data_IF_516571654252
#
_entry.id   IF_516571654252
#
_cell.length_a   1.000
_cell.length_b   1.000
_cell.length_c   1.000
_cell.angle_alpha   90.00
_cell.angle_beta   90.00
_cell.angle_gamma   90.00
#
_symmetry.space_group_name_H-M   'P 1'
#
loop_
_entity.id
_entity.type
_entity.pdbx_description
1 polymer ?
#
# COMPACT_ATOMS: atom_id res chain seq x y z
N UNK A 1 25.73 2.04 -0.91
CA UNK A 1 24.99 2.86 -0.81
C UNK A 1 23.72 3.39 -2.28
N UNK A 2 24.49 3.50 -3.43
CA UNK A 2 24.37 3.62 -4.58
C UNK A 2 22.88 2.73 -5.78
N UNK A 3 22.80 1.52 -5.02
CA UNK A 3 21.77 0.17 -5.38
C UNK A 3 20.77 0.45 -4.30
N UNK A 4 21.03 0.49 -3.11
CA UNK A 4 20.01 0.54 -2.01
C UNK A 4 18.89 1.79 -2.24
N UNK A 5 19.55 2.36 -2.60
CA UNK A 5 18.44 4.62 -2.81
C UNK A 5 17.99 3.30 -4.63
N UNK A 6 18.56 3.20 -5.40
CA UNK A 6 17.43 2.75 -7.16
C UNK A 6 16.34 1.89 -6.61
N UNK A 7 16.96 0.82 -5.55
CA UNK A 7 15.91 -0.53 -5.39
C UNK A 7 14.70 0.33 -4.52
N UNK A 8 15.22 0.56 -3.44
CA UNK A 8 13.90 1.69 -3.13
C UNK A 8 13.24 3.09 -3.64
N UNK A 9 13.91 3.36 -4.56
CA UNK A 9 12.87 3.80 -5.87
C UNK A 9 12.41 3.06 -6.42
N UNK A 10 12.62 2.23 -7.18
CA UNK A 10 11.75 1.90 -7.97
C UNK A 10 10.44 0.78 -6.76
N UNK A 11 10.66 0.12 -5.97
CA UNK A 11 10.06 -0.67 -4.80
C UNK A 11 9.21 0.52 -4.87
N UNK A 12 9.30 1.55 -4.22
CA UNK A 12 8.04 2.61 -3.82
C UNK A 12 7.12 2.74 -5.02
N UNK A 13 7.92 2.89 -6.22
CA UNK A 13 6.97 3.24 -7.37
C UNK A 13 6.24 1.86 -8.17
N UNK A 14 6.81 0.82 -7.67
CA UNK A 14 6.09 -0.35 -7.97
C UNK A 14 4.60 -0.92 -6.61
N UNK A 15 5.34 -0.34 -5.56
CA UNK A 15 4.38 -0.42 -4.79
C UNK A 15 3.19 0.53 -4.75
N UNK A 16 3.16 1.66 -5.20
CA UNK A 16 2.55 2.62 -6.12
C UNK A 16 1.19 1.83 -6.98
N UNK A 17 2.09 1.89 -8.15
CA UNK A 17 1.32 1.52 -9.06
C UNK A 17 0.57 0.35 -8.51
N UNK A 18 0.96 -0.81 -8.62
CA UNK A 18 0.25 -1.85 -7.58
C UNK A 18 -0.87 -1.54 -6.98
N UNK A 19 -1.19 -0.74 -5.78
CA UNK A 19 -2.36 -0.31 -5.17
C UNK A 19 -2.97 0.80 -6.03
N UNK A 20 -2.33 1.51 -6.67
CA UNK A 20 -3.36 1.86 -7.74
C UNK A 20 -4.17 0.91 -8.81
N UNK A 21 -3.73 -0.23 -8.88
CA UNK A 21 -4.23 -1.20 -9.83
C UNK A 21 -4.93 -1.89 -8.86
N UNK A 22 -4.86 -2.51 -7.21
CA UNK A 22 -5.69 -2.60 -6.77
C UNK A 22 -6.85 -1.81 -6.16
N UNK A 23 -6.80 -0.86 -6.14
CA UNK A 23 -7.96 0.27 -5.64
C UNK A 23 -9.03 0.11 -7.10
N UNK A 24 -7.99 0.10 -8.34
CA UNK A 24 -8.84 0.16 -9.75
C UNK A 24 -9.95 -1.79 -9.78
N UNK A 25 -9.32 -2.81 -9.62
CA UNK A 25 -9.70 -3.91 -9.20
C UNK A 25 -11.41 -4.04 -8.13
N UNK A 26 -10.69 -3.18 -7.32
CA UNK A 26 -12.29 -3.05 -5.95
C UNK A 26 -13.43 -2.04 -6.48
N UNK A 27 -12.95 -1.46 -7.71
CA UNK A 27 -14.09 -0.57 -8.29
C UNK A 27 -14.80 -0.91 -9.82
N UNK A 28 -14.09 -1.96 -10.21
CA UNK A 28 -14.20 -2.59 -11.31
C UNK A 28 -15.91 -2.90 -11.16
N UNK A 29 -16.37 -3.96 -9.90
CA UNK A 29 -17.80 -4.62 -9.95
C UNK A 29 -19.05 -3.78 -10.33
N UNK A 30 -18.58 -2.57 -9.66
CA UNK A 30 -19.43 -0.95 -10.04
C UNK A 30 -19.68 -0.59 -11.37
N UNK A 31 -18.50 -1.02 -12.13
CA UNK A 31 -18.36 -0.40 -13.48
C UNK A 31 -18.91 -1.22 -14.34
N UNK A 32 -19.16 -2.71 -14.40
CA UNK A 32 -19.29 -3.66 -14.95
C UNK A 32 -21.23 -4.05 -14.80
N UNK A 33 -21.56 -3.37 -13.71
CA UNK A 33 -23.23 -3.49 -12.92
C UNK A 33 -23.26 -4.51 -11.95
N UNK A 34 -22.36 -4.46 -11.28
CA UNK A 34 -22.47 -5.37 -9.91
C UNK A 34 -22.93 -4.41 -8.61
N UNK A 35 -23.66 -3.79 -8.40
CA UNK A 35 -23.95 -2.08 -7.63
C UNK A 35 -24.02 -2.21 -6.14
N UNK A 36 -24.54 -3.26 -5.82
CA UNK A 36 -24.37 -3.86 -4.48
C UNK A 36 -23.15 -4.77 -3.88
N UNK A 37 -21.92 -3.87 -4.09
CA UNK A 37 -21.07 -5.46 -3.72
C UNK A 37 -20.80 -4.89 -2.21
N UNK A 38 -21.76 -4.86 -1.05
CA UNK A 38 -22.04 -5.15 0.30
C UNK A 38 -22.97 -6.56 0.28
N UNK A 39 -23.62 -6.81 -1.08
CA UNK A 39 -24.20 -8.16 -0.89
C UNK A 39 -23.54 -8.92 -1.48
N UNK A 40 -23.24 -10.43 -0.51
CA UNK A 40 -22.78 -11.74 -0.80
C UNK A 40 -23.02 -12.05 -2.33
N UNK A 41 -24.19 -12.46 -2.45
CA UNK A 41 -25.01 -13.05 -3.51
C UNK A 41 -24.52 -12.20 -4.96
N UNK A 42 -24.73 -10.83 -4.82
CA UNK A 42 -24.03 -9.94 -6.02
C UNK A 42 -22.42 -10.12 -5.93
N UNK A 43 -21.76 -10.31 -5.06
CA UNK A 43 -20.22 -10.85 -5.47
C UNK A 43 -19.76 -12.21 -5.85
N UNK A 44 -20.95 -13.09 -5.25
CA UNK A 44 -20.77 -14.30 -5.58
C UNK A 44 -20.50 -14.40 -7.02
N UNK A 45 -21.29 -13.87 -7.82
CA UNK A 45 -22.43 -13.77 -9.09
C UNK A 45 -20.83 -13.06 -10.41
N UNK A 46 -20.58 -11.80 -9.22
CA UNK A 46 -19.55 -11.05 -9.97
C UNK A 46 -18.15 -12.32 -10.29
N UNK A 47 -17.77 -13.20 -8.79
CA UNK A 47 -16.76 -13.73 -8.77
C UNK A 47 -16.74 -14.71 -10.14
N UNK A 48 -18.06 -15.52 -10.37
CA UNK A 48 -18.29 -16.57 -11.28
C UNK A 48 -18.34 -16.45 -12.84
N UNK A 49 -18.52 -14.71 -12.95
CA UNK A 49 -18.79 -14.09 -14.13
C UNK A 49 -17.40 -13.76 -14.28
N UNK A 50 -16.49 -13.30 -13.59
CA UNK A 50 -15.54 -12.35 -13.83
C UNK A 50 -14.04 -12.99 -12.62
N UNK A 51 -14.19 -14.51 -12.79
CA UNK A 51 -12.75 -14.76 -11.63
C UNK A 51 -11.54 -13.70 -11.74
N UNK A 52 -11.10 -13.58 -12.82
CA UNK A 52 -9.65 -13.01 -13.10
C UNK A 52 -9.41 -11.83 -12.32
N UNK A 53 -10.64 -11.15 -12.17
CA UNK A 53 -11.04 -9.56 -11.65
C UNK A 53 -10.12 -9.84 -9.83
N UNK A 54 -10.85 -10.96 -9.41
CA UNK A 54 -10.70 -11.18 -7.71
C UNK A 54 -9.21 -11.49 -7.68
N UNK A 55 -9.05 -12.15 -8.64
CA UNK A 55 -7.06 -12.84 -8.52
C UNK A 55 -6.56 -12.42 -8.76
N UNK A 56 -6.77 -10.91 -10.08
CA UNK A 56 -5.74 -9.64 -9.96
C UNK A 56 -5.92 -9.02 -8.89
N UNK A 57 -6.60 -8.76 -8.14
CA UNK A 57 -6.82 -8.08 -6.75
C UNK A 57 -5.23 -8.56 -5.89
N UNK A 58 -5.88 -9.60 -6.09
CA UNK A 58 -5.23 -10.36 -4.80
C UNK A 58 -3.46 -10.35 -5.98
N UNK A 59 -3.41 -10.60 -6.71
CA UNK A 59 -1.75 -10.15 -7.15
C UNK A 59 -0.92 -9.08 -6.75
N UNK A 60 -2.12 -8.11 -7.17
CA UNK A 60 -1.88 -6.71 -6.94
C UNK A 60 -1.29 -6.23 -5.58
N UNK A 61 -2.12 -6.97 -4.65
CA UNK A 61 -2.19 -6.80 -3.07
C UNK A 61 -0.63 -7.80 -2.63
N UNK A 62 -0.14 -8.96 -3.03
CA UNK A 62 1.15 -9.77 -3.08
C UNK A 62 1.94 -8.72 -3.72
N UNK A 63 2.04 -8.00 -4.85
CA UNK A 63 3.38 -7.30 -5.10
C UNK A 63 3.13 -6.07 -4.49
N UNK A 64 2.26 -5.69 -4.04
CA UNK A 64 2.23 -4.46 -3.03
C UNK A 64 3.26 -4.92 -1.84
N UNK A 65 2.75 -6.46 -1.05
CA UNK A 65 3.78 -6.73 0.08
C UNK A 65 5.24 -6.70 -0.21
N UNK A 66 5.50 -7.36 -1.56
CA UNK A 66 6.98 -7.97 -1.83
C UNK A 66 7.79 -6.34 -2.01
N UNK A 67 6.90 -5.63 -2.58
CA UNK A 67 7.40 -3.99 -3.34
C UNK A 67 7.80 -2.79 -1.93
N UNK A 68 6.83 -3.17 -0.90
CA UNK A 68 6.58 -2.47 0.56
C UNK A 68 7.65 -3.28 1.40
N UNK A 69 7.90 -4.50 1.75
CA UNK A 69 8.65 -4.97 2.04
C UNK A 69 10.38 -4.56 1.67
N UNK A 70 10.75 -4.42 0.45
CA UNK A 70 11.62 -4.02 -0.58
C UNK A 70 12.11 -2.20 -0.08
N UNK A 71 11.21 -1.71 -0.36
CA UNK A 71 11.14 -0.17 0.41
C UNK A 71 11.51 0.55 1.82
N UNK A 72 10.63 -0.46 2.11
CA UNK A 72 10.93 -0.35 3.61
C UNK A 72 12.46 -0.59 4.42
N UNK A 73 12.82 -1.64 3.82
CA UNK A 73 14.52 -2.09 4.29
C UNK A 73 15.31 -1.06 3.94
N UNK A 74 15.39 -0.70 2.41
CA UNK A 74 16.14 0.09 1.36
C UNK A 74 15.61 1.35 1.89
N UNK A 75 14.90 2.25 1.86
CA UNK A 75 14.42 3.32 2.54
C UNK A 75 15.47 3.60 4.36
N UNK A 76 15.07 2.37 5.01
CA UNK A 76 15.81 2.33 6.36
C UNK A 76 17.21 2.47 6.28
N UNK A 77 17.85 1.88 4.94
CA UNK A 77 19.23 2.04 4.72
C UNK A 77 20.14 3.98 4.50
N UNK A 78 18.87 4.16 3.86
CA UNK A 78 19.19 5.69 3.49
C UNK A 78 19.08 6.78 4.32
N UNK A 79 17.98 6.31 4.98
CA UNK A 79 17.56 7.33 6.31
C UNK A 79 18.56 7.15 7.92
N UNK A 80 19.12 6.12 7.77
CA UNK A 80 20.01 5.63 8.63
C UNK A 80 20.90 6.67 8.95
N UNK A 81 21.57 6.88 8.00
CA UNK A 81 22.97 8.25 8.11
C UNK A 81 22.73 9.33 8.44
N UNK A 82 21.64 9.59 9.11
CA UNK A 82 20.98 11.41 10.03
C UNK A 82 19.65 11.05 10.95
N UNK A 83 19.35 9.97 10.95
CA UNK A 83 18.20 9.49 11.60
C UNK A 83 18.76 8.67 13.21
N UNK A 84 17.46 9.03 14.21
CA UNK A 84 17.77 8.52 15.31
C UNK A 84 17.45 7.31 15.02
N UNK A 85 18.44 6.00 15.16
CA UNK A 85 17.64 4.47 15.33
C UNK A 85 16.56 3.92 15.85
N UNK A 86 16.26 4.49 16.86
CA UNK A 86 15.05 3.97 17.29
C UNK A 86 13.42 4.21 16.47
N UNK A 87 13.37 5.52 16.49
CA UNK A 87 12.47 6.11 15.58
C UNK A 87 12.08 5.84 14.05
N UNK A 88 13.40 5.41 13.82
CA UNK A 88 13.25 5.03 12.48
C UNK A 88 12.91 3.08 12.40
N UNK A 89 13.40 2.13 13.39
CA UNK A 89 13.18 1.08 13.16
C UNK A 89 11.39 0.82 13.67
N UNK A 90 11.01 1.99 14.50
CA UNK A 90 9.37 2.07 14.73
C UNK A 90 8.60 2.11 13.57
N UNK A 91 9.21 2.72 12.70
CA UNK A 91 8.38 3.58 11.46
C UNK A 91 8.33 2.76 10.98
N UNK A 92 9.49 1.54 10.34
CA UNK A 92 10.07 0.83 8.95
C UNK A 92 9.42 -0.60 10.56
N UNK A 93 8.87 -0.85 11.31
CA UNK A 93 7.98 -2.38 11.78
C UNK A 93 6.58 -2.06 11.06
N UNK A 94 5.89 -0.80 11.40
CA UNK A 94 5.06 0.09 10.76
C UNK A 94 4.57 -0.64 9.38
N UNK A 95 5.62 -0.57 8.43
CA UNK A 95 5.60 -1.16 7.14
C UNK A 95 6.15 -2.41 6.83
N UNK A 96 6.50 -3.19 7.53
CA UNK A 96 6.61 -4.78 7.27
C UNK A 96 5.00 -5.34 8.05
N UNK A 97 4.69 -4.65 9.17
CA UNK A 97 3.14 -5.06 9.63
C UNK A 97 2.33 -4.76 8.22
N UNK A 98 2.33 -3.99 8.03
CA UNK A 98 1.27 -3.68 6.73
C UNK A 98 1.80 -4.40 5.38
N UNK A 99 3.01 -4.17 5.35
CA UNK A 99 3.15 -5.88 3.68
C UNK A 99 2.89 -7.05 4.40
N UNK A 100 3.02 -7.63 5.45
CA UNK A 100 2.39 -8.69 5.56
C UNK A 100 0.88 -8.70 5.72
N UNK A 101 0.07 -7.80 6.30
CA UNK A 101 -1.08 -7.91 6.09
C UNK A 101 -2.03 -7.72 4.35
N UNK A 102 -1.13 -6.71 3.24
CA UNK A 102 -0.99 -7.00 2.32
C UNK A 102 -0.66 -8.55 1.85
N UNK A 103 -0.22 -8.89 1.96
CA UNK A 103 0.60 -10.70 1.60
C UNK A 103 -0.67 -11.36 1.94
N UNK A 104 -0.88 -11.39 3.14
CA UNK A 104 -2.08 -12.51 3.63
C UNK A 104 -3.47 -12.18 3.29
N UNK A 105 -3.88 -10.42 2.87
CA UNK A 105 -4.85 -10.50 2.14
C UNK A 105 -5.45 -10.60 0.62
N UNK A 106 -3.99 -10.49 0.22
CA UNK A 106 -3.63 -11.19 -1.36
C UNK A 106 -3.71 -12.60 -1.30
N UNK A 107 -3.43 -13.51 -0.19
CA UNK A 107 -3.09 -14.56 -0.48
C UNK A 107 -4.75 -15.18 -0.10
N UNK A 108 -5.67 -14.83 0.32
CA UNK A 108 -6.84 -15.09 0.69
C UNK A 108 -7.85 -14.96 -0.84
N UNK A 109 -7.45 -13.70 -0.98
CA UNK A 109 -8.22 -13.29 -2.45
C UNK A 109 -7.97 -14.58 -3.67
N UNK A 110 -6.19 -14.78 -3.51
CA UNK A 110 -5.87 -15.71 -4.50
C UNK A 110 -6.60 -17.31 -4.48
N UNK A 111 -6.20 -17.54 -3.16
CA UNK A 111 -6.64 -18.87 -2.78
C UNK A 111 -8.48 -19.34 -2.15
N UNK A 112 -8.91 -18.35 -2.02
CA UNK A 112 -10.40 -18.66 -1.92
C UNK A 112 -11.39 -18.81 -3.05
N UNK A 113 -11.16 -17.78 -4.04
CA UNK A 113 -12.06 -17.84 -5.51
C UNK A 113 -12.53 -19.42 -5.81
N UNK A 114 -11.47 -20.12 -6.28
CA UNK A 114 -11.93 -21.58 -6.62
C UNK A 114 -12.53 -22.40 -5.42
N UNK A 115 -12.31 -22.80 -4.36
CA UNK A 115 -12.87 -22.92 -3.29
C UNK A 115 -14.17 -22.29 -3.27
N UNK A 116 -14.68 -20.79 -3.07
CA UNK A 116 -16.15 -20.10 -2.78
C UNK A 116 -17.08 -20.55 -4.09
N UNK A 117 -16.22 -20.75 -5.27
CA UNK A 117 -17.36 -20.95 -6.46
C UNK A 117 -17.50 -22.63 -6.41
N UNK A 118 -16.63 -23.38 -6.09
CA UNK A 118 -17.19 -25.08 -5.60
C UNK A 118 -18.25 -24.97 -4.45
N UNK A 119 -17.77 -24.32 -3.43
CA UNK A 119 -18.68 -24.24 -2.30
C UNK A 119 -20.33 -23.86 -2.63
N UNK A 120 -19.84 -22.44 -3.50
CA UNK A 120 -21.41 -22.08 -4.21
C UNK A 120 -22.21 -23.12 -4.98
N UNK A 121 -21.54 -23.53 -5.65
CA UNK A 121 -22.45 -24.83 -6.45
C UNK A 121 -22.98 -26.09 -5.57
N UNK A 122 -22.14 -26.29 -4.72
CA UNK A 122 -22.89 -27.60 -3.89
C UNK A 122 -23.95 -26.21 -3.29
N UNK A 123 -24.03 -25.79 -2.71
CA UNK A 123 -25.02 -24.86 -2.22
C UNK A 123 -25.08 -23.17 -2.22
N UNK A 124 -25.88 -22.14 -3.04
CA UNK A 124 -25.39 -21.11 -2.87
C UNK A 124 -25.22 -20.24 -1.47
N UNK A 125 -26.27 -20.58 -0.69
CA UNK A 125 -26.23 -19.79 0.60
C UNK A 125 -24.71 -20.28 1.05
N UNK A 126 -23.97 -21.59 1.24
CA UNK A 126 -23.06 -21.77 1.54
C UNK A 126 -21.77 -21.12 1.05
N UNK A 127 -22.09 -20.51 -0.37
CA UNK A 127 -20.70 -19.48 -1.08
C UNK A 127 -20.78 -18.69 -0.74
N UNK A 128 -22.14 -17.63 -0.39
CA UNK A 128 -22.40 -16.21 0.01
C UNK A 128 -21.80 -16.53 1.63
N UNK A 129 -22.17 -17.53 2.24
CA UNK A 129 -21.28 -17.17 4.03
C UNK A 129 -19.97 -17.50 3.85
N UNK A 130 -19.21 -18.51 2.59
CA UNK A 130 -18.07 -18.33 2.67
C UNK A 130 -17.28 -17.02 2.17
N UNK A 131 -17.79 -16.53 1.35
CA UNK A 131 -17.45 -15.36 0.67
C UNK A 131 -17.62 -14.31 2.02
N UNK A 132 -18.41 -14.16 2.75
CA UNK A 132 -18.46 -13.30 3.65
C UNK A 132 -17.42 -13.14 4.55
N UNK A 133 -17.13 -14.67 5.09
CA UNK A 133 -15.89 -14.79 6.35
C UNK A 133 -14.50 -14.73 5.16
N UNK A 134 -14.52 -15.38 4.28
CA UNK A 134 -12.83 -14.21 3.73
C UNK A 134 -13.21 -12.89 3.40
N UNK A 135 -13.94 -11.99 3.02
CA UNK A 135 -14.02 -10.23 2.84
C UNK A 135 -14.00 -9.60 4.22
N UNK A 136 -14.54 -10.39 4.82
CA UNK A 136 -14.11 -9.57 6.55
C UNK A 136 -13.58 -9.66 7.08
N UNK A 137 -12.39 -10.90 6.78
CA UNK A 137 -10.96 -11.24 7.50
C UNK A 137 -9.89 -10.43 6.27
N UNK A 138 -10.42 -10.20 5.16
CA UNK A 138 -9.59 -9.79 3.89
C UNK A 138 -9.71 -7.99 4.28
N UNK A 139 -10.97 -7.64 4.67
CA UNK A 139 -11.15 -6.12 5.34
C UNK A 139 -10.66 -5.94 6.56
N UNK A 140 -10.83 -6.50 7.74
CA UNK A 140 -9.62 -6.33 8.58
C UNK A 140 -8.22 -6.15 8.44
N UNK A 141 -7.62 -7.40 7.61
CA UNK A 141 -6.24 -7.03 6.94
C UNK A 141 -5.84 -5.56 6.05
N UNK A 142 -6.79 -5.76 5.60
CA UNK A 142 -6.85 -4.74 4.35
C UNK A 142 -6.67 -3.42 5.14
N UNK A 143 -7.33 -3.19 6.62
CA UNK A 143 -7.69 -2.46 7.15
C UNK A 143 -6.00 -1.57 8.13
N UNK A 144 -5.69 -3.08 8.74
CA UNK A 144 -4.45 -3.02 9.52
C UNK A 144 -3.50 -2.41 8.47
N UNK A 145 -3.48 -3.21 7.17
CA UNK A 145 -2.07 -2.72 6.33
C UNK A 145 -1.86 -1.08 5.94
N UNK A 146 -3.53 -0.97 5.66
CA UNK A 146 -3.43 0.79 5.44
C UNK A 146 -3.51 1.63 6.94
N UNK A 147 -3.43 1.12 8.02
CA UNK A 147 -3.39 1.56 9.14
C UNK A 147 -1.39 1.70 9.40
N UNK A 148 -0.68 0.63 8.90
CA UNK A 148 0.46 0.52 8.93
C UNK A 148 1.47 1.18 7.92
N UNK A 149 0.70 1.04 6.92
CA UNK A 149 1.36 1.97 5.84
C UNK A 149 1.27 3.67 6.15
N UNK A 150 0.18 3.74 6.58
CA UNK A 150 0.44 5.21 6.83
C UNK A 150 0.65 5.52 8.29
N UNK A 151 1.20 4.86 9.34
CA UNK A 151 2.34 5.27 10.10
C UNK A 151 3.55 4.92 9.77
N UNK A 152 3.88 4.02 8.65
CA UNK A 152 5.43 4.13 8.14
C UNK A 152 5.59 5.53 7.34
N UNK A 153 4.17 6.20 6.60
CA UNK A 153 4.67 7.01 5.57
C UNK A 153 4.96 8.52 6.50
N UNK A 154 3.72 8.78 7.05
CA UNK A 154 4.17 9.85 8.46
C UNK A 154 5.02 9.81 9.03
N UNK A 155 5.48 8.66 9.93
CA UNK A 155 6.68 8.43 10.25
C UNK A 155 7.98 8.80 10.03
N UNK A 156 8.12 8.49 7.98
CA UNK A 156 9.17 9.01 7.72
C UNK A 156 9.15 10.47 7.18
N UNK A 157 8.17 11.04 7.19
CA UNK A 157 7.92 11.93 6.60
C UNK A 157 8.43 13.02 8.10
N UNK A 158 7.94 12.77 9.28
CA UNK A 158 8.70 13.36 10.30
C UNK A 158 9.64 13.49 10.22
N UNK A 159 10.67 12.37 10.17
CA UNK A 159 12.15 11.63 10.33
C UNK A 159 12.17 12.93 9.59
N UNK A 160 12.28 13.03 7.81
CA UNK A 160 12.56 13.66 6.79
C UNK A 160 12.34 15.42 7.23
N UNK A 161 11.36 15.54 7.42
CA UNK A 161 11.53 16.99 8.32
C UNK A 161 12.34 17.63 9.37
N UNK A 162 12.77 16.07 10.25
CA UNK A 162 13.95 16.60 11.53
C UNK A 162 15.16 16.37 10.96
N UNK A 163 15.46 15.69 9.82
CA UNK A 163 16.83 15.21 9.23
C UNK A 163 17.47 16.06 8.11
N UNK A 164 16.57 16.56 7.44
CA UNK A 164 16.34 16.95 6.22
C UNK A 164 17.16 15.66 5.03
N UNK A 165 16.49 14.56 5.49
CA UNK A 165 17.04 13.09 4.37
C UNK A 165 15.89 13.31 3.23
N UNK A 166 15.09 13.92 3.73
CA UNK A 166 14.32 13.84 2.29
C UNK A 166 13.26 15.66 1.90
N UNK A 167 12.89 16.00 0.89
CA UNK A 167 12.34 16.81 0.38
C UNK A 167 10.92 17.55 1.39
N UNK A 168 11.16 18.61 1.67
CA UNK A 168 9.87 18.81 2.44
C UNK A 168 8.62 18.67 1.40
N UNK A 169 8.32 19.25 0.32
CA UNK A 169 7.29 18.89 -0.34
C UNK A 169 6.60 17.42 -0.38
N UNK A 170 7.65 16.27 -0.40
CA UNK A 170 7.57 14.98 0.10
C UNK A 170 6.78 14.71 1.46
N UNK A 171 7.45 15.06 2.15
CA UNK A 171 6.88 15.43 3.85
C UNK A 171 5.53 15.63 3.94
N UNK A 172 5.11 17.40 2.88
CA UNK A 172 3.82 17.60 3.05
C UNK A 172 2.67 16.86 2.61
N UNK A 173 3.37 16.23 1.31
CA UNK A 173 1.90 14.83 1.08
C UNK A 173 1.75 14.02 2.14
N UNK A 174 2.58 14.05 3.09
CA UNK A 174 1.88 12.98 4.37
C UNK A 174 0.79 13.45 5.06
N UNK A 175 -0.01 14.49 4.48
CA UNK A 175 -1.46 15.01 4.74
C UNK A 175 -1.97 13.72 3.90
N UNK A 176 -2.20 13.02 3.06
CA UNK A 176 -2.62 12.05 2.54
C UNK A 176 -2.74 10.63 3.54
N UNK A 177 -1.72 10.28 3.88
CA UNK A 177 -1.60 9.23 4.94
C UNK A 177 -2.04 9.32 5.89
N UNK A 178 -2.05 10.32 6.68
CA UNK A 178 -2.46 11.32 7.50
C UNK A 178 -4.18 11.34 7.83
N UNK A 179 -4.69 11.83 7.03
CA UNK A 179 -6.17 12.04 6.78
C UNK A 179 -6.92 10.52 7.01
N UNK A 180 -6.40 9.73 5.90
CA UNK A 180 -6.37 7.80 6.00
C UNK A 180 -6.43 6.81 7.25
N UNK A 181 -5.58 7.56 7.58
CA UNK A 181 -4.98 6.80 9.24
C UNK A 181 -5.90 7.72 10.48
N UNK A 182 -6.71 8.72 10.49
CA UNK A 182 -7.57 9.23 10.86
C UNK A 182 -9.11 8.79 10.70
N UNK A 183 -9.60 8.52 9.25
CA UNK A 183 -10.65 7.69 8.45
C UNK A 183 -10.37 6.35 9.34
N UNK A 184 -9.29 5.78 8.86
CA UNK A 184 -9.73 4.58 9.42
C UNK A 184 -9.64 3.98 10.44
N UNK A 185 -9.08 5.09 11.55
CA UNK A 185 -9.37 4.62 12.96
C UNK A 185 -10.47 5.15 13.40
N UNK A 186 -10.81 6.26 13.38
CA UNK A 186 -11.84 7.09 13.74
C UNK A 186 -13.55 6.75 13.49
N UNK A 187 -13.31 6.31 12.41
CA UNK A 187 -14.49 6.05 11.05
C UNK A 187 -15.25 4.44 12.06
N UNK A 188 -14.70 3.62 12.14
CA UNK A 188 -15.14 2.47 12.74
C UNK A 188 -15.44 2.40 14.14
N UNK A 189 -15.00 3.78 15.05
CA UNK A 189 -16.06 4.25 16.21
C UNK A 189 -17.01 5.23 16.54
N UNK A 190 -17.13 5.65 14.90
CA UNK A 190 -18.17 6.26 15.23
C UNK A 190 -17.72 8.00 15.29
N UNK A 191 -16.86 8.17 15.41
CA UNK A 191 -16.45 9.54 16.07
C UNK A 191 -16.18 10.54 14.93
N UNK A 192 -16.35 10.23 13.87
CA UNK A 192 -16.68 11.09 12.75
C UNK A 192 -17.85 11.34 12.32
N UNK A 193 -18.08 12.53 11.88
CA UNK A 193 -19.33 13.18 11.13
C UNK A 193 -20.20 12.15 10.13
N UNK A 194 -21.07 11.78 9.85
CA UNK A 194 -21.62 11.20 8.60
C UNK A 194 -21.62 12.47 7.73
N UNK A 195 -21.08 12.44 6.92
CA UNK A 195 -20.36 13.66 5.84
C UNK A 195 -19.95 13.56 4.61
N UNK A 196 -20.79 13.23 3.60
CA UNK A 196 -20.67 13.79 2.07
C UNK A 196 -19.11 13.97 1.47
N UNK A 197 -18.82 15.33 2.05
CA UNK A 197 -17.58 15.47 2.35
C UNK A 197 -16.36 15.00 2.70
N UNK A 198 -16.78 13.92 4.10
CA UNK A 198 -15.73 13.91 4.85
C UNK A 198 -15.51 11.89 3.90
N UNK A 199 -16.02 11.71 3.78
CA UNK A 199 -16.41 10.32 2.55
C UNK A 199 -15.46 10.66 1.31
N UNK A 200 -16.02 11.36 0.68
CA UNK A 200 -15.48 12.10 -0.92
C UNK A 200 -13.64 12.27 -0.45
N UNK A 201 -13.48 13.35 0.70
CA UNK A 201 -12.26 13.04 1.06
C UNK A 201 -11.07 11.71 1.26
N UNK A 202 -11.90 11.14 2.02
CA UNK A 202 -10.93 9.71 2.76
C UNK A 202 -11.33 9.26 1.25
N UNK A 203 -11.89 8.66 0.54
CA UNK A 203 -11.90 8.39 -1.00
C UNK A 203 -10.51 8.95 -1.56
N UNK A 204 -10.71 9.94 -1.61
CA UNK A 204 -9.61 11.45 -2.41
C UNK A 204 -7.78 10.83 -1.50
N UNK A 205 -8.08 10.54 -0.32
CA UNK A 205 -6.88 10.38 0.33
C UNK A 205 -6.56 8.77 0.06
N UNK A 206 -6.93 7.72 -0.74
CA UNK A 206 -6.65 6.33 -1.35
C UNK A 206 -5.39 6.75 -2.42
N UNK A 207 -5.60 7.88 -3.61
CA UNK A 207 -4.88 7.59 -4.38
C UNK A 207 -3.74 8.82 -4.42
N UNK A 208 -4.09 9.60 -3.07
CA UNK A 208 -3.22 10.50 -2.65
C UNK A 208 -2.33 10.12 -2.05
N UNK A 209 -1.98 8.94 -0.80
CA UNK A 209 -1.08 8.25 -0.58
C UNK A 209 -0.21 7.36 -1.35
N UNK A 210 -0.85 6.44 -2.92
CA UNK A 210 -0.24 6.45 -3.81
C UNK A 210 0.54 6.97 -4.16
N UNK A 211 0.19 8.64 -4.45
CA UNK A 211 1.08 9.44 -5.23
C UNK A 211 2.10 10.12 -3.86
N UNK A 212 1.76 9.91 -2.59
CA UNK A 212 3.07 10.13 -1.98
C UNK A 212 4.37 8.78 -2.16
N UNK A 213 3.71 7.65 -2.31
CA UNK A 213 4.62 6.19 -2.09
C UNK A 213 5.66 7.03 -3.54
N UNK A 214 4.55 6.81 -4.91
CA UNK A 214 5.50 7.17 -6.16
C UNK A 214 6.54 8.54 -6.26
N UNK A 215 5.95 9.72 -5.55
CA UNK A 215 6.72 10.78 -5.13
C UNK A 215 8.02 10.47 -4.50
N UNK A 216 7.99 9.56 -3.15
CA UNK A 216 9.38 9.16 -2.43
C UNK A 216 10.15 8.45 -3.14
N UNK A 217 9.10 7.43 -4.45
CA UNK A 217 10.14 6.73 -5.42
C UNK A 217 10.88 7.21 -6.19
N UNK A 218 10.13 8.95 -6.60
CA UNK A 218 10.58 9.36 -7.91
C UNK A 218 12.05 10.15 -7.07
N UNK A 219 11.86 10.82 -5.69
CA UNK A 219 13.11 11.50 -5.60
C UNK A 219 14.29 10.39 -4.87
N UNK A 220 14.24 9.34 -4.59
CA UNK A 220 14.77 8.42 -4.38
C UNK A 220 15.96 8.03 -5.41
N UNK A 221 14.93 7.96 -6.89
CA UNK A 221 15.46 7.54 -7.57
C UNK A 221 16.35 8.49 -8.21
N UNK A 222 15.64 10.12 -8.60
CA UNK A 222 16.97 10.49 -8.68
C UNK A 222 18.01 10.70 -8.08
N UNK A 223 18.26 11.05 -6.46
CA UNK A 223 19.01 10.87 -5.70
C UNK A 223 20.32 9.77 -5.89
N UNK A 224 19.72 8.59 -6.12
CA UNK A 224 20.52 7.70 -6.59
C UNK A 224 21.05 7.13 -8.22
N UNK A 225 20.78 8.59 -9.12
CA UNK A 225 21.22 8.81 -10.23
C UNK A 225 22.46 9.58 -10.29
N UNK A 226 21.96 11.11 -9.31
CA UNK A 226 22.48 12.08 -9.16
C UNK A 226 24.35 11.65 -8.44
N UNK A 227 23.85 10.51 -7.56
CA UNK A 227 25.20 10.37 -6.68
C UNK A 227 26.31 9.58 -7.87
N UNK A 228 25.52 8.60 -8.80
CA UNK A 228 26.27 7.56 -9.92
C UNK A 228 26.89 8.90 -10.88
N UNK A 229 26.40 9.61 -11.33
CA UNK A 229 26.84 10.24 -12.48
C UNK A 229 28.17 11.19 -11.48
N UNK A 230 28.21 11.65 -10.77
CA UNK A 230 28.72 12.48 -9.66
C UNK A 230 30.07 11.68 -9.44
N UNK A 231 30.06 10.18 -9.09
CA UNK A 231 30.99 9.44 -8.96
C UNK A 231 31.61 8.64 -10.43
N UNK A 232 31.28 9.26 -11.25
CA UNK A 232 31.89 8.76 -12.61
C UNK A 232 32.90 10.17 -13.30
N UNK A 233 32.41 11.18 -12.74
CA UNK A 233 33.11 12.40 -13.26
C UNK A 233 33.96 12.91 -11.86
N UNK A 234 34.52 12.23 -10.91
CA UNK A 234 35.69 12.64 -10.38
C UNK A 234 36.40 11.01 -9.94
N UNK A 235 37.25 10.83 -11.19
CA UNK A 235 38.20 9.88 -11.09
C UNK A 235 39.42 9.69 -10.17
N UNK A 236 39.50 11.16 -9.14
CA UNK A 236 40.63 11.09 -8.19
C UNK A 236 40.01 10.15 -7.25
N UNK A 237 38.76 9.61 -6.97
CA UNK A 237 38.39 8.29 -6.25
C UNK A 237 38.37 6.84 -6.46
N UNK A 238 38.38 6.94 -7.76
CA UNK A 238 38.67 5.86 -8.16
C UNK A 238 40.18 4.79 -8.38
N UNK A 239 41.30 5.62 -8.48
CA UNK A 239 42.55 5.06 -8.36
C UNK A 239 43.38 5.16 -7.07
N UNK A 240 42.68 4.76 -6.04
CA UNK A 240 43.20 4.25 -4.91
C UNK A 240 43.06 3.44 -4.34
N UNK A 241 43.53 2.31 -4.73
CA UNK A 241 43.85 0.97 -4.18
C UNK A 241 44.70 0.03 -5.02
#
# INVERSE_FOLDING_TARGET
MKLSTRVAGLSAIVFALAGLAWFAFEVTPVGLGFEDTDNPAVMVSFIRTHPDVYVDAGLALIMMAIALTAAVLTVADVAAERANSAALRWASAFGLFAAAFFLVHGGIRIGSSGPLLHIADLKGEWGEVAYLAAQVTGQALAIGGIVGLCLWAIGLSLIGIQTRVFPLALCALAAFPAIRLVTAILGPLRLLPDSELLWAISIAAIPGTMLWCLTLGLVLLRRGFQSAVQSRLDPATAGGA
#
